data_IF_582639694208
#
_entry.id   IF_582639694208
#
_cell.length_a   1.000
_cell.length_b   1.000
_cell.length_c   1.000
_cell.angle_alpha   90.00
_cell.angle_beta   90.00
_cell.angle_gamma   90.00
#
_symmetry.space_group_name_H-M   'P 1'
#
loop_
_entity.id
_entity.type
_entity.pdbx_description
1 polymer ?
#
# COMPACT_ATOMS: atom_id res chain seq x y z
N UNK A 1 15.09 9.05 8.39
CA UNK A 1 14.23 9.21 9.64
C UNK A 1 13.13 8.84 9.95
N UNK A 2 11.64 8.39 8.74
CA UNK A 2 11.08 7.95 8.70
C UNK A 2 10.52 6.56 9.37
N UNK A 3 11.26 5.59 8.58
CA UNK A 3 11.51 4.50 9.28
C UNK A 3 12.01 4.27 10.85
N UNK A 4 12.68 5.50 11.31
CA UNK A 4 13.39 5.13 12.63
C UNK A 4 11.90 5.90 13.68
N UNK A 5 10.94 6.96 13.03
CA UNK A 5 10.01 7.36 13.85
C UNK A 5 9.29 5.92 13.91
N UNK A 6 8.48 5.39 12.67
CA UNK A 6 7.57 4.55 12.70
C UNK A 6 7.82 3.56 13.38
N UNK A 7 9.47 3.47 13.69
CA UNK A 7 9.59 2.10 14.99
C UNK A 7 9.44 2.15 16.22
N UNK A 8 9.82 3.89 16.35
CA UNK A 8 10.01 4.06 17.81
C UNK A 8 7.75 4.69 18.17
N UNK A 9 7.32 4.60 17.09
CA UNK A 9 5.59 4.36 17.49
C UNK A 9 5.71 3.05 17.53
N UNK A 10 6.15 2.03 16.59
CA UNK A 10 5.53 0.76 17.77
C UNK A 10 6.09 0.01 18.70
N UNK A 11 7.39 0.96 19.23
CA UNK A 11 8.32 0.98 20.15
C UNK A 11 6.76 1.15 21.58
N UNK A 12 6.54 2.13 21.53
CA UNK A 12 5.01 2.99 21.91
C UNK A 12 4.14 2.40 22.11
N UNK A 13 4.20 0.51 21.06
CA UNK A 13 2.81 -0.06 21.63
C UNK A 13 1.59 0.30 20.31
N UNK A 14 1.84 1.07 19.00
CA UNK A 14 1.09 0.78 18.33
C UNK A 14 1.04 0.20 17.50
N UNK A 15 0.03 -0.72 17.05
CA UNK A 15 0.15 -2.14 16.29
C UNK A 15 0.44 -1.72 14.63
N UNK A 16 -0.17 -0.71 14.58
CA UNK A 16 0.33 -0.55 13.05
C UNK A 16 1.00 0.87 12.62
N UNK A 17 1.67 1.65 11.73
CA UNK A 17 2.35 2.67 11.03
C UNK A 17 2.05 2.89 9.74
N UNK A 18 1.18 3.28 9.41
CA UNK A 18 0.68 3.43 7.62
C UNK A 18 1.05 4.81 6.92
N UNK A 19 2.44 4.92 6.33
CA UNK A 19 2.15 6.22 5.63
C UNK A 19 1.56 6.47 4.29
N UNK A 20 1.47 7.39 4.24
CA UNK A 20 0.96 8.09 2.87
C UNK A 20 1.76 9.33 2.33
N UNK A 21 0.90 9.77 1.03
CA UNK A 21 1.46 10.65 0.05
C UNK A 21 2.51 10.77 -0.78
N UNK A 22 3.16 9.72 -1.32
CA UNK A 22 4.29 9.17 -2.32
C UNK A 22 3.34 9.24 -3.22
N UNK A 23 1.63 8.95 -3.28
CA UNK A 23 1.31 8.15 -4.53
C UNK A 23 1.67 6.77 -5.07
N UNK A 24 2.87 6.51 -4.70
CA UNK A 24 3.10 5.03 -4.92
C UNK A 24 3.10 3.71 -3.94
N UNK A 25 2.98 2.64 -4.26
CA UNK A 25 3.31 1.41 -3.77
C UNK A 25 4.41 1.38 -2.84
N UNK A 26 4.67 1.07 -1.62
CA UNK A 26 5.88 0.84 -1.26
C UNK A 26 5.71 -0.86 -0.26
N UNK A 27 4.82 -1.09 -0.12
CA UNK A 27 4.51 -2.59 0.72
C UNK A 27 4.59 -2.06 1.82
N UNK A 28 5.03 -3.18 2.83
CA UNK A 28 5.24 -2.60 4.41
C UNK A 28 6.15 -4.29 4.94
N UNK A 29 6.35 -3.68 6.60
CA UNK A 29 7.21 -5.13 7.02
C UNK A 29 6.74 -5.14 8.46
N UNK A 30 6.29 -6.02 8.90
CA UNK A 30 6.53 -6.71 9.95
C UNK A 30 7.68 -6.13 11.31
N UNK A 31 7.57 -5.27 12.04
CA UNK A 31 8.70 -4.63 12.97
C UNK A 31 8.02 -5.22 14.85
N UNK A 32 9.02 -5.90 15.47
CA UNK A 32 8.26 -6.92 16.94
C UNK A 32 6.76 -6.80 16.79
N UNK A 33 6.17 -6.13 17.27
CA UNK A 33 4.58 -6.85 17.25
C UNK A 33 3.47 -5.97 16.39
N UNK A 34 4.34 -4.99 15.99
CA UNK A 34 3.30 -4.45 15.15
C UNK A 34 3.94 -4.15 13.33
N UNK A 35 3.19 -3.55 12.64
CA UNK A 35 3.40 -3.41 11.50
C UNK A 35 3.34 -2.04 10.66
N UNK A 36 4.54 -1.99 9.64
CA UNK A 36 4.74 -0.84 9.14
C UNK A 36 4.47 -0.62 7.42
N UNK A 37 3.59 0.06 6.84
CA UNK A 37 2.89 -0.12 5.55
C UNK A 37 3.89 1.08 5.33
N UNK A 38 4.84 1.58 4.12
CA UNK A 38 5.39 2.49 3.81
C UNK A 38 4.52 3.45 2.89
N UNK A 39 3.92 3.09 2.33
CA UNK A 39 3.27 4.06 1.16
C UNK A 39 1.92 2.69 0.35
N UNK A 40 0.88 3.44 0.72
CA UNK A 40 -0.63 2.66 0.14
C UNK A 40 -0.55 3.11 -1.38
N UNK A 41 0.09 3.94 -2.11
CA UNK A 41 -0.36 4.72 -3.45
C UNK A 41 -1.79 5.41 -3.02
N UNK A 42 -2.42 4.74 -4.56
CA UNK A 42 -3.58 5.29 -5.19
C UNK A 42 -4.41 4.45 -5.11
N UNK A 43 -4.90 3.86 -4.22
CA UNK A 43 -6.10 2.67 -4.32
C UNK A 43 -7.13 2.66 -5.80
N UNK A 44 -7.29 3.79 -6.85
CA UNK A 44 -7.54 3.81 -7.86
C UNK A 44 -7.33 4.68 -8.43
N UNK A 45 -6.75 4.40 -9.43
CA UNK A 45 -6.38 5.76 -10.85
C UNK A 45 -6.39 5.45 -12.22
N UNK A 46 -7.42 5.38 -12.55
CA UNK A 46 -8.18 5.08 -14.69
C UNK A 46 -6.71 5.59 -15.11
N UNK A 47 -6.64 4.48 -15.66
CA UNK A 47 -5.43 4.98 -16.90
C UNK A 47 -6.74 5.61 -18.20
N UNK A 48 -5.80 6.59 -18.80
CA UNK A 48 -5.78 7.31 -19.78
C UNK A 48 -7.18 8.14 -19.55
N UNK A 49 -7.91 8.42 -18.25
CA UNK A 49 -9.25 9.14 -18.09
C UNK A 49 -8.83 9.93 -16.91
N UNK A 50 -8.56 11.50 -16.80
CA UNK A 50 -8.12 12.18 -15.41
C UNK A 50 -9.37 13.34 -16.16
N UNK A 51 -9.90 13.83 -14.99
CA UNK A 51 -10.49 15.52 -15.51
C UNK A 51 -10.96 15.86 -17.11
N UNK A 52 -11.76 14.92 -17.39
CA UNK A 52 -12.43 14.80 -18.79
C UNK A 52 -10.75 15.07 -20.18
N UNK A 53 -9.55 14.99 -19.78
CA UNK A 53 -8.45 14.46 -20.57
C UNK A 53 -7.82 13.36 -20.45
N UNK A 54 -6.93 12.88 -21.21
CA UNK A 54 -6.07 11.78 -21.38
C UNK A 54 -4.96 12.36 -20.59
N UNK A 55 -4.55 11.46 -19.56
CA UNK A 55 -3.27 11.81 -18.65
C UNK A 55 -2.98 9.93 -18.59
N UNK A 56 -1.41 9.78 -18.91
CA UNK A 56 -0.73 8.90 -19.62
C UNK A 56 -0.18 9.07 -17.98
N UNK A 57 -0.17 7.37 -16.72
CA UNK A 57 0.59 7.59 -15.78
C UNK A 57 2.00 6.77 -15.72
N UNK A 58 2.66 6.83 -14.92
CA UNK A 58 4.34 5.91 -15.49
C UNK A 58 3.72 4.54 -14.60
N UNK A 59 4.40 3.19 -15.25
CA UNK A 59 4.00 2.17 -15.08
C UNK A 59 3.40 1.38 -13.68
N UNK A 60 4.46 2.04 -12.76
CA UNK A 60 3.90 1.81 -11.05
C UNK A 60 3.18 2.46 -11.09
N UNK A 61 2.54 3.37 -11.17
CA UNK A 61 1.11 3.63 -10.86
C UNK A 61 -0.04 2.72 -11.02
N UNK A 62 0.10 1.92 -12.37
CA UNK A 62 -0.76 0.35 -12.34
C UNK A 62 -0.47 -0.59 -11.34
N UNK A 63 0.31 -0.13 -10.01
CA UNK A 63 0.20 -1.17 -9.17
C UNK A 63 -0.62 -0.12 -7.85
N UNK A 64 -0.99 -1.33 -7.15
CA UNK A 64 -2.38 -0.89 -6.21
C UNK A 64 -1.64 -1.82 -5.26
N UNK A 65 -1.96 -1.68 -3.83
CA UNK A 65 -2.09 -2.07 -2.43
C UNK A 65 -3.39 -1.75 -1.58
N UNK A 66 -4.07 -3.04 -1.03
CA UNK A 66 -4.63 -3.11 0.11
C UNK A 66 -3.58 -3.28 1.05
N UNK A 67 -3.95 -3.46 2.36
CA UNK A 67 -3.02 -2.98 3.70
C UNK A 67 -4.80 -4.03 4.13
N UNK A 68 -4.35 -5.53 4.52
CA UNK A 68 -5.36 -5.72 5.38
C UNK A 68 -4.73 -6.46 6.97
N UNK A 69 -5.73 -6.08 7.99
CA UNK A 69 -5.20 -7.04 9.06
C UNK A 69 -6.34 -7.19 9.99
N UNK A 70 -5.98 -8.23 10.76
CA UNK A 70 -6.87 -9.35 11.54
C UNK A 70 -6.76 -9.10 12.92
N UNK A 71 -7.48 -8.05 13.54
CA UNK A 71 -7.39 -7.77 15.26
C UNK A 71 -7.57 -9.52 15.60
N UNK A 72 -8.53 -9.83 15.49
CA UNK A 72 -8.15 -11.28 16.34
C UNK A 72 -6.77 -12.32 16.37
N UNK A 73 -6.17 -12.38 15.11
CA UNK A 73 -4.78 -13.14 14.86
C UNK A 73 -4.04 -12.17 14.97
N UNK A 74 -4.03 -10.83 14.98
CA UNK A 74 -2.59 -9.89 15.04
C UNK A 74 -2.12 -10.62 13.73
N UNK A 75 -2.93 -10.96 12.75
CA UNK A 75 -2.47 -11.36 11.31
C UNK A 75 -2.39 -10.19 9.88
N UNK A 76 -1.21 -9.90 9.41
CA UNK A 76 -1.64 -8.71 8.41
C UNK A 76 -1.08 -9.19 6.80
N UNK A 77 -1.28 -8.68 6.19
CA UNK A 77 -1.54 -9.03 4.55
C UNK A 77 -1.69 -7.93 3.12
N UNK A 78 -1.06 -7.75 2.81
CA UNK A 78 -1.00 -7.08 1.45
C UNK A 78 -1.43 -7.73 0.49
N UNK A 79 -2.25 -7.30 0.30
CA UNK A 79 -3.13 -7.84 -1.41
C UNK A 79 -2.95 -6.66 -2.52
N UNK A 80 -2.02 -7.36 -3.57
CA UNK A 80 -0.96 -6.65 -4.47
C UNK A 80 -2.51 -6.70 -5.56
N UNK A 81 -2.55 -5.31 -6.36
CA UNK A 81 -3.14 -5.16 -7.90
C UNK A 81 -1.62 -4.57 -8.88
N UNK A 82 -2.74 -4.87 -10.11
CA UNK A 82 -2.18 -4.56 -11.50
C UNK A 82 -3.11 -4.53 -12.15
N UNK A 83 -3.41 -2.97 -12.29
CA UNK A 83 -4.62 -2.73 -13.68
C UNK A 83 -3.80 -2.71 -14.97
N UNK A 84 -4.29 -3.26 -16.03
CA UNK A 84 -3.91 -2.91 -17.61
C UNK A 84 -4.41 -2.44 -18.08
N UNK A 85 -4.23 -1.59 -19.50
CA UNK A 85 -4.73 -0.91 -20.40
C UNK A 85 -6.06 -1.32 -20.50
N UNK A 86 -5.95 -2.46 -21.11
CA UNK A 86 -7.25 -3.06 -21.25
C UNK A 86 -8.34 -2.98 -20.12
N UNK A 87 -8.42 -2.25 -18.79
CA UNK A 87 -8.81 -2.18 -17.35
C UNK A 87 -9.21 -3.74 -16.80
N UNK A 88 -8.37 -4.28 -17.15
CA UNK A 88 -8.18 -6.56 -16.46
C UNK A 88 -7.50 -5.86 -15.31
N UNK A 89 -7.60 -6.65 -13.94
CA UNK A 89 -7.01 -6.60 -13.36
C UNK A 89 -6.42 -7.88 -12.89
N UNK A 90 -5.28 -7.67 -12.65
CA UNK A 90 -4.39 -8.92 -11.82
C UNK A 90 -4.79 -8.86 -10.56
N UNK A 91 -4.81 -9.85 -9.54
CA UNK A 91 -4.66 -9.74 -7.74
C UNK A 91 -3.66 -10.79 -7.47
N UNK A 92 -2.78 -10.22 -6.60
CA UNK A 92 -2.06 -11.18 -5.63
C UNK A 92 -1.53 -10.82 -3.71
N UNK A 93 -2.45 -12.18 -3.09
CA UNK A 93 -2.38 -11.99 -1.88
C UNK A 93 -1.29 -11.84 -1.18
N UNK A 94 -0.42 -11.07 -0.25
CA UNK A 94 1.14 -12.09 0.38
C UNK A 94 1.17 -11.42 1.67
N UNK A 95 1.06 -12.22 2.65
CA UNK A 95 1.61 -12.06 4.14
C UNK A 95 2.75 -10.72 4.35
N UNK A 96 2.24 -10.44 5.76
CA UNK A 96 3.89 -9.63 6.20
C UNK A 96 4.32 -10.19 7.07
#
# INVERSE_FOLDING_TARGET
MYRQWTRALIESKWQFCVGCHSHCVQGGEKYKDGYIVYGLGNFYLPNGVFAGGKLHFPDFAKVQLAFEYDVKSNEASCHWFRYNDDHSCLFQRRKI
#
